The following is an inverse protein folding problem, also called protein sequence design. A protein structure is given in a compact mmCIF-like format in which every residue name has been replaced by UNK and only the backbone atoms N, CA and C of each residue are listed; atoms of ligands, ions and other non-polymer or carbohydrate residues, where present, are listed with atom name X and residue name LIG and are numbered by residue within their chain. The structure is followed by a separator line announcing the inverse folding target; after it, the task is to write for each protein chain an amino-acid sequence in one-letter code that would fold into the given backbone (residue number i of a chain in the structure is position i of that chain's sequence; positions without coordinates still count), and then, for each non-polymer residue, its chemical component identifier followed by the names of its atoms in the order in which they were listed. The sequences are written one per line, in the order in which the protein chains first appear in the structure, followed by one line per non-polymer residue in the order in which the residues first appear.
data_IF_925301106505
#
_entry.id   IF_925301106505
#
_cell.length_a   1.000
_cell.length_b   1.000
_cell.length_c   1.000
_cell.angle_alpha   90.00
_cell.angle_beta   90.00
_cell.angle_gamma   90.00
#
_symmetry.space_group_name_H-M   'P 1'
#
loop_
_entity.id
_entity.type
_entity.pdbx_description
1 polymer ?
#
# COMPACT_ATOMS: atom_id res chain seq x y z
N UNK A 1 9.49 10.28 5.94
CA UNK A 1 8.92 9.04 6.42
C UNK A 1 8.04 9.61 7.02
N UNK A 2 6.64 9.57 6.64
CA UNK A 2 5.09 9.76 7.61
C UNK A 2 5.29 8.84 8.21
N UNK A 3 4.56 9.02 9.44
CA UNK A 3 4.41 7.37 11.05
C UNK A 3 3.29 6.65 10.41
N UNK A 4 3.67 5.51 11.34
CA UNK A 4 2.64 4.46 10.87
C UNK A 4 1.25 4.80 11.09
N UNK A 5 1.04 5.69 12.35
CA UNK A 5 -0.37 6.33 12.45
C UNK A 5 -0.31 7.06 11.69
N UNK A 6 0.11 8.17 11.18
CA UNK A 6 0.24 8.96 9.88
C UNK A 6 -0.81 8.27 8.41
N UNK A 7 -0.04 7.11 8.17
CA UNK A 7 -0.64 6.32 7.26
C UNK A 7 -1.99 5.36 7.31
N UNK A 8 -2.23 4.79 8.60
CA UNK A 8 -2.71 4.19 9.34
C UNK A 8 -4.48 5.26 9.40
N UNK A 9 -3.90 6.82 9.62
CA UNK A 9 -5.26 7.44 9.38
C UNK A 9 -5.44 8.04 8.61
N UNK A 10 -4.37 8.23 7.42
CA UNK A 10 -4.74 8.20 5.90
C UNK A 10 -5.99 7.64 5.73
N UNK A 11 -5.51 5.69 5.44
CA UNK A 11 -6.31 4.76 4.89
C UNK A 11 -7.92 4.77 6.15
N UNK A 12 -7.93 5.13 7.07
CA UNK A 12 -9.14 5.59 7.66
C UNK A 12 -10.62 6.40 6.64
N UNK A 13 -9.73 7.26 6.78
CA UNK A 13 -10.13 9.03 5.93
C UNK A 13 -10.21 8.17 4.29
N UNK A 14 -9.51 7.59 4.23
CA UNK A 14 -9.91 7.24 2.32
C UNK A 14 -11.35 5.95 2.63
N UNK A 15 -11.51 5.57 3.59
CA UNK A 15 -12.72 4.55 3.67
C UNK A 15 -14.19 5.72 3.79
N UNK A 16 -13.88 6.62 3.99
CA UNK A 16 -15.43 7.89 4.04
C UNK A 16 -16.02 8.25 2.65
N UNK A 17 -14.68 7.82 1.52
CA UNK A 17 -15.35 7.87 0.30
C UNK A 17 -15.75 6.93 -0.97
N UNK A 18 -15.66 5.64 -0.38
CA UNK A 18 -16.01 4.79 -0.92
C UNK A 18 -17.49 4.33 -0.30
N UNK A 19 -18.59 3.47 -1.21
CA UNK A 19 -20.05 3.39 -0.62
C UNK A 19 -19.93 2.90 0.31
N UNK A 20 -20.21 3.01 1.59
CA UNK A 20 -20.87 2.80 3.15
C UNK A 20 -20.53 0.86 3.37
N UNK A 21 -21.84 0.27 1.83
CA UNK A 21 -22.23 -0.76 1.91
C UNK A 21 -20.85 -1.82 1.96
N UNK A 22 -20.12 -1.58 1.06
CA UNK A 22 -18.87 -1.88 1.14
C UNK A 22 -17.61 -1.89 2.06
N UNK A 23 -17.61 -0.84 2.34
CA UNK A 23 -16.31 -0.19 3.46
C UNK A 23 -16.97 -0.89 5.44
N UNK A 24 -16.85 -1.66 5.51
CA UNK A 24 -17.14 -2.70 7.19
C UNK A 24 -15.39 -2.32 7.88
N UNK A 25 -16.18 -2.04 9.22
CA UNK A 25 -14.94 -2.40 10.00
C UNK A 25 -13.51 -3.34 10.04
N UNK A 26 -13.50 -4.81 9.57
CA UNK A 26 -12.95 -5.54 9.08
C UNK A 26 -12.06 -4.77 7.41
N UNK A 27 -12.62 -4.48 6.82
CA UNK A 27 -11.92 -3.64 5.50
C UNK A 27 -11.33 -2.66 5.87
N UNK A 28 -11.78 -1.40 6.96
CA UNK A 28 -10.92 -0.32 7.06
C UNK A 28 -9.49 -0.49 8.20
N UNK A 29 -9.63 -2.03 9.03
CA UNK A 29 -8.67 -2.78 9.99
C UNK A 29 -7.47 -3.48 8.40
N UNK A 30 -8.53 -4.08 7.76
CA UNK A 30 -6.92 -4.19 6.52
C UNK A 30 -6.78 -3.11 5.52
N UNK A 31 -7.33 -1.89 5.48
CA UNK A 31 -6.66 -0.60 4.76
C UNK A 31 -5.64 0.03 5.32
N UNK A 32 -5.79 -0.06 6.94
CA UNK A 32 -4.76 0.61 7.72
C UNK A 32 -3.34 -0.43 7.91
N UNK A 33 -4.00 -1.73 7.74
CA UNK A 33 -2.37 -2.67 7.51
C UNK A 33 -1.76 -2.42 6.45
N UNK A 34 -2.42 -2.51 5.41
CA UNK A 34 -2.40 -2.09 3.49
C UNK A 34 -1.44 -0.84 3.88
N UNK A 35 -1.65 0.07 4.17
CA UNK A 35 -1.02 1.36 4.21
C UNK A 35 0.35 1.86 5.28
N UNK A 36 0.18 0.74 6.18
CA UNK A 36 2.17 0.24 7.01
C UNK A 36 2.40 -0.83 6.52
N UNK A 37 1.87 -1.76 5.44
CA UNK A 37 2.59 -2.79 5.25
C UNK A 37 3.86 -3.06 4.08
N UNK A 38 3.92 -1.53 3.03
CA UNK A 38 5.47 -1.34 2.62
C UNK A 38 6.60 -0.91 2.84
N UNK A 39 6.84 -0.06 4.26
CA UNK A 39 7.58 -0.64 5.39
C UNK A 39 8.43 -1.91 6.23
N UNK A 40 7.30 -3.03 5.44
CA UNK A 40 8.18 -3.90 5.98
C UNK A 40 9.30 -4.54 5.51
N UNK A 41 9.27 -3.85 4.14
CA UNK A 41 10.65 -4.50 3.64
C UNK A 41 12.17 -3.83 4.00
N UNK A 42 12.19 -3.09 5.70
CA UNK A 42 12.90 -2.73 6.08
C UNK A 42 13.83 -3.78 7.03
N UNK A 43 12.78 -5.13 6.92
CA UNK A 43 13.39 -6.63 7.57
C UNK A 43 14.37 -6.80 6.12
N UNK A 44 14.09 -6.82 4.87
CA UNK A 44 15.35 -6.87 3.68
C UNK A 44 17.35 -6.06 4.47
N UNK A 45 17.17 -5.36 5.00
CA UNK A 45 18.38 -4.73 5.22
C UNK A 45 19.15 -5.48 6.40
N UNK A 46 18.19 -6.94 7.24
CA UNK A 46 18.51 -7.86 7.88
C UNK A 46 19.18 -9.14 7.30
N UNK A 47 19.18 -9.28 6.26
CA UNK A 47 19.37 -10.60 4.98
C UNK A 47 20.44 -9.62 4.18
N UNK A 48 21.27 -8.44 4.31
CA UNK A 48 21.90 -7.42 3.31
C UNK A 48 21.31 -6.95 2.13
N UNK A 49 20.01 -6.85 1.93
CA UNK A 49 19.34 -6.22 0.84
C UNK A 49 19.65 -4.67 0.80
N UNK A 50 19.99 -3.83 0.31
CA UNK A 50 20.59 -2.54 0.35
C UNK A 50 19.41 -1.57 -0.08
N UNK A 51 19.50 -0.33 -0.02
CA UNK A 51 18.72 0.62 0.07
C UNK A 51 18.17 0.45 -1.40
N UNK A 52 19.05 0.73 -2.36
CA UNK A 52 19.02 0.85 -3.62
C UNK A 52 18.47 -0.26 -4.72
N UNK A 53 18.39 -1.24 -3.79
CA UNK A 53 18.02 -2.65 -5.07
C UNK A 53 16.49 -2.22 -4.95
N UNK A 54 16.03 -3.71 -5.77
CA UNK A 54 14.92 -3.46 -6.08
C UNK A 54 13.83 -3.68 -4.68
N UNK A 55 14.39 -4.58 -4.53
CA UNK A 55 13.41 -4.89 -2.79
C UNK A 55 13.82 -4.27 -1.72
N UNK A 56 15.04 -3.36 -1.75
CA UNK A 56 15.79 -2.34 -0.97
C UNK A 56 14.08 -1.33 -0.45
N UNK A 57 14.50 -0.57 0.27
CA UNK A 57 13.36 0.26 1.06
C UNK A 57 13.04 1.35 -0.38
N UNK A 58 11.41 1.43 0.12
CA UNK A 58 11.32 2.51 -0.96
C UNK A 58 11.43 1.96 -2.79
N UNK A 59 11.45 0.91 -2.57
CA UNK A 59 11.75 0.11 -3.66
C UNK A 59 10.32 -0.73 -4.64
N UNK A 60 10.33 -1.58 -4.45
CA UNK A 60 9.35 -2.87 -5.17
C UNK A 60 7.93 -2.68 -4.02
N UNK A 61 7.92 -2.46 -2.43
CA UNK A 61 7.08 -1.92 -1.98
C UNK A 61 6.44 -0.95 -1.80
N UNK A 62 6.59 -0.21 -2.11
CA UNK A 62 6.49 1.08 -2.16
C UNK A 62 5.68 1.55 -3.52
N UNK A 63 5.70 0.58 -5.09
CA UNK A 63 5.40 1.00 -6.29
C UNK A 63 3.79 0.88 -6.37
N UNK A 64 3.54 1.07 -7.41
CA UNK A 64 2.14 1.20 -7.72
C UNK A 64 1.70 -0.46 -8.34
N UNK A 65 2.62 -0.96 -9.06
CA UNK A 65 2.32 -2.66 -9.05
C UNK A 65 1.69 -3.72 -7.69
N UNK A 66 3.14 -3.34 -6.73
CA UNK A 66 2.91 -4.01 -5.27
C UNK A 66 1.38 -3.58 -4.86
N UNK A 67 1.08 -2.50 -4.68
CA UNK A 67 -0.33 -1.92 -4.39
C UNK A 67 -1.40 -2.43 -4.68
N UNK A 68 -1.44 -2.93 -5.93
CA UNK A 68 -2.20 -3.54 -7.22
C UNK A 68 -2.60 -5.01 -7.00
N UNK A 69 -1.18 -5.75 -7.03
CA UNK A 69 -0.77 -7.23 -6.84
C UNK A 69 -1.18 -7.36 -5.43
N UNK A 70 -1.10 -6.37 -4.45
CA UNK A 70 -1.20 -6.82 -2.84
C UNK A 70 -2.64 -6.93 -2.73
N UNK A 71 -3.51 -5.81 -3.35
CA UNK A 71 -5.14 -5.46 -3.10
C UNK A 71 -5.30 -6.41 -3.91
N UNK A 72 -5.12 -7.01 -5.35
CA UNK A 72 -5.70 -7.89 -5.69
C UNK A 72 -5.42 -9.24 -4.92
N UNK A 73 -4.59 -9.88 -4.45
CA UNK A 73 -4.69 -11.15 -3.89
C UNK A 73 -5.64 -10.66 -2.34
N UNK A 74 -5.26 -9.50 -1.83
CA UNK A 74 -6.19 -9.43 -0.53
C UNK A 74 -7.51 -9.75 -0.94
N UNK A 75 -8.11 -9.40 -2.45
CA UNK A 75 -9.49 -9.23 -2.29
C UNK A 75 -9.94 -10.74 -3.06
N UNK A 76 -8.96 -11.35 -3.50
CA UNK A 76 -9.25 -13.03 -4.07
C UNK A 76 -9.32 -13.95 -2.85
N UNK A 77 -8.48 -13.74 -2.14
CA UNK A 77 -8.61 -14.73 -0.92
C UNK A 77 -9.08 -14.45 0.30
N UNK A 78 -9.88 -12.86 0.65
CA UNK A 78 -10.82 -12.68 1.28
C UNK A 78 -11.85 -12.35 1.32
N UNK A 79 -12.33 -11.73 0.25
CA UNK A 79 -13.56 -11.14 0.00
C UNK A 79 -14.47 -12.18 -1.10
N UNK A 80 -13.99 -13.15 -1.36
CA UNK A 80 -14.41 -13.58 -2.68
C UNK A 80 -16.15 -14.52 -2.67
N UNK A 81 -16.55 -14.35 -1.43
CA UNK A 81 -18.01 -14.58 -1.78
C UNK A 81 -18.78 -13.03 -1.68
N UNK A 82 -18.06 -11.66 -2.21
CA UNK A 82 -18.55 -11.10 -2.21
C UNK A 82 -19.28 -10.60 -3.56
N UNK A 83 -20.17 -9.34 -3.78
CA UNK A 83 -20.71 -9.61 -5.41
C UNK A 83 -19.07 -8.81 -5.85
N UNK A 84 -19.45 -8.67 -7.31
CA UNK A 84 -18.20 -8.15 -7.94
C UNK A 84 -17.94 -6.47 -8.25
N UNK A 85 -19.15 -6.32 -7.68
CA UNK A 85 -19.25 -4.52 -7.63
C UNK A 85 -18.84 -4.35 -5.77
N UNK A 86 -18.97 -5.04 -5.15
CA UNK A 86 -18.50 -5.33 -3.92
C UNK A 86 -16.86 -5.55 -3.82
N UNK A 87 -16.14 -5.93 -4.45
CA UNK A 87 -15.08 -6.44 -4.72
C UNK A 87 -13.92 -5.49 -5.29
N UNK A 88 -15.01 -4.93 -6.50
CA UNK A 88 -13.76 -4.14 -7.28
C UNK A 88 -13.72 -2.81 -6.17
N UNK A 89 -14.78 -2.52 -5.00
CA UNK A 89 -15.17 -1.32 -4.29
C UNK A 89 -13.80 -1.44 -2.71
N UNK A 90 -13.71 -3.27 -2.55
CA UNK A 90 -12.70 -3.26 -1.66
C UNK A 90 -11.54 -2.83 -2.41
N UNK A 91 -11.46 -3.71 -3.58
CA UNK A 91 -9.84 -3.53 -4.15
C UNK A 91 -9.16 -2.41 -4.20
N UNK A 92 -10.43 -1.14 -5.01
CA UNK A 92 -10.22 -0.08 -5.06
C UNK A 92 -9.55 0.25 -3.73
N UNK A 93 -10.47 0.49 -2.97
CA UNK A 93 -10.10 0.91 -1.36
C UNK A 93 -8.61 0.22 -0.76
N UNK A 94 -8.34 -0.57 -1.04
CA UNK A 94 -6.99 -1.34 -0.49
C UNK A 94 -6.07 -1.29 -1.44
N UNK A 95 -6.14 -0.91 -2.53
CA UNK A 95 -5.12 -0.38 -4.03
C UNK A 95 -4.48 0.89 -3.44
N UNK A 96 -5.67 2.19 -2.76
CA UNK A 96 -5.45 3.47 -2.46
C UNK A 96 -4.75 3.53 -1.39
N UNK A 97 -5.37 2.97 -0.13
CA UNK A 97 -4.44 2.39 1.19
C UNK A 97 -2.70 2.26 0.88
N UNK A 98 -2.53 1.10 0.04
CA UNK A 98 -1.17 1.01 0.01
C UNK A 98 -0.82 1.85 -1.03
N UNK A 99 -0.86 2.82 -1.76
CA UNK A 99 -0.47 3.70 -3.02
C UNK A 99 -0.17 4.85 -1.92
N UNK A 100 -1.14 4.99 -1.01
CA UNK A 100 -0.99 5.87 -0.64
C UNK A 100 0.10 6.28 0.68
N UNK A 101 1.19 5.18 0.94
CA UNK A 101 2.13 5.21 1.96
C UNK A 101 3.11 5.32 0.92
N UNK A 102 3.81 5.06 -0.29
CA UNK A 102 4.72 6.01 -1.42
C UNK A 102 4.09 6.90 -1.70
N UNK A 103 3.13 7.35 -1.56
CA UNK A 103 2.65 9.08 -2.12
C UNK A 103 3.08 9.71 -1.41
N UNK A 104 2.83 9.53 0.23
CA UNK A 104 3.04 10.16 1.40
C UNK A 104 4.63 10.23 1.91
N UNK A 105 4.92 9.26 1.67
CA UNK A 105 6.78 9.04 2.08
C UNK A 105 7.58 9.84 0.99
N UNK A 106 6.83 10.15 -0.38
CA UNK A 106 7.41 11.20 -1.48
C UNK A 106 7.25 12.80 -1.34
N UNK A 107 6.14 12.95 -0.47
CA UNK A 107 5.91 14.27 -0.08
C UNK A 107 6.51 14.74 1.08
N UNK A 108 7.71 13.50 1.70
CA UNK A 108 9.01 13.62 2.63
C UNK A 108 10.59 14.05 2.27
N UNK A 109 11.23 14.64 2.63
CA UNK A 109 12.71 14.88 1.99
C UNK A 109 13.72 13.39 2.70
N UNK A 110 12.69 12.34 2.71
CA UNK A 110 13.47 10.76 3.32
C UNK A 110 13.91 10.22 2.13
N UNK A 111 15.08 9.77 2.80
CA UNK A 111 15.92 8.53 1.52
C UNK A 111 16.51 8.78 0.01
N UNK A 112 15.90 7.94 -0.46
CA UNK A 112 16.50 8.03 -2.49
C UNK A 112 15.03 8.34 -3.14
N UNK A 113 14.13 8.99 -2.58
CA UNK A 113 12.84 8.94 -3.23
C UNK A 113 12.14 7.53 -3.65
N UNK A 114 11.07 7.60 -3.83
CA UNK A 114 9.70 6.67 -4.63
C UNK A 114 10.02 5.87 -5.70
N UNK A 115 10.39 4.28 -5.65
CA UNK A 115 10.21 3.73 -7.36
C UNK A 115 8.90 3.39 -7.36
N UNK A 116 7.93 4.44 -7.52
CA UNK A 116 6.47 4.20 -7.99
C UNK A 116 6.44 2.92 -9.44
N UNK A 117 7.23 3.15 -10.15
CA UNK A 117 6.79 2.38 -11.40
C UNK A 117 7.35 1.12 -11.05
N UNK A 118 8.31 0.82 -10.20
CA UNK A 118 9.09 -0.45 -9.93
C UNK A 118 8.05 -1.90 -10.21
N UNK A 119 8.73 -2.83 -10.69
CA UNK A 119 9.46 -3.56 -11.08
C UNK A 119 10.05 -2.59 -12.45
N UNK A 120 9.19 -2.19 -13.11
CA UNK A 120 9.49 -2.28 -14.71
C UNK A 120 10.27 -0.43 -14.94
N UNK A 121 10.44 0.31 -14.03
CA UNK A 121 11.44 1.27 -13.83
C UNK A 121 12.07 1.80 -12.68
N UNK A 122 13.01 1.45 -12.01
CA UNK A 122 13.53 1.71 -11.29
C UNK A 122 13.88 3.28 -10.85
N UNK A 123 13.38 4.32 -11.65
CA UNK A 123 13.16 5.64 -10.97
C UNK A 123 12.66 6.23 -10.20
N UNK A 124 13.48 6.54 -9.02
CA UNK A 124 13.06 7.09 -7.95
C UNK A 124 12.48 9.07 -8.01
N UNK A 125 11.39 9.31 -7.24
CA UNK A 125 10.89 10.42 -7.32
C UNK A 125 10.21 11.11 -6.19
#
# INVERSE_FOLDING_TARGET
MASAFSHAFMAVTLGKTVPHDAITWPVLLTGAVCSIAPDLDVIGFAFGIQYEDLWGHRGMTHSLFFAGLLSAVLVALGYRQESSATKAGIGLYLFLCTASHGVLDALTDGGLGIAFFSPFDPTRY
#
